data_IF_217528848327
#
_entry.id   IF_217528848327
#
_cell.length_a   1.000
_cell.length_b   1.000
_cell.length_c   1.000
_cell.angle_alpha   90.00
_cell.angle_beta   90.00
_cell.angle_gamma   90.00
#
_symmetry.space_group_name_H-M   'P 1'
#
loop_
_entity.id
_entity.type
_entity.pdbx_description
1 polymer ?
#
# COMPACT_ATOMS: atom_id res chain seq x y z
N UNK A 1 -20.68 2.77 -33.81
CA UNK A 1 -19.72 2.66 -33.04
C UNK A 1 -19.94 3.33 -31.88
N UNK A 2 -19.86 2.43 -30.93
CA UNK A 2 -20.53 2.36 -29.68
C UNK A 2 -19.53 3.38 -28.68
N UNK A 3 -19.29 4.57 -28.64
CA UNK A 3 -18.07 4.69 -27.55
C UNK A 3 -18.41 4.21 -26.31
N UNK A 4 -18.35 3.07 -25.94
CA UNK A 4 -18.38 2.53 -24.22
C UNK A 4 -17.70 3.92 -23.15
N UNK A 5 -18.01 4.90 -22.69
CA UNK A 5 -17.57 5.85 -21.99
C UNK A 5 -17.54 4.75 -20.51
N UNK A 6 -16.89 4.34 -20.23
CA UNK A 6 -16.27 3.73 -18.85
C UNK A 6 -16.33 4.86 -18.46
N UNK A 7 -17.06 5.13 -16.65
CA UNK A 7 -17.42 5.96 -16.26
C UNK A 7 -16.16 5.63 -15.14
N UNK A 8 -15.15 6.15 -15.07
CA UNK A 8 -13.77 5.93 -14.36
C UNK A 8 -14.21 6.14 -13.17
N UNK A 9 -14.23 5.19 -12.22
CA UNK A 9 -14.50 5.25 -10.68
C UNK A 9 -13.64 6.38 -9.92
N UNK A 10 -14.07 7.37 -9.18
CA UNK A 10 -12.95 8.10 -8.71
C UNK A 10 -12.28 7.28 -7.63
N UNK A 11 -10.67 7.94 -7.52
CA UNK A 11 -9.59 7.76 -6.99
C UNK A 11 -9.58 7.72 -5.46
N UNK A 12 -9.59 6.92 -4.67
CA UNK A 12 -10.26 7.24 -3.15
C UNK A 12 -9.15 6.92 -2.21
N UNK A 13 -8.76 6.79 -0.74
CA UNK A 13 -7.92 6.06 -0.14
C UNK A 13 -8.32 4.77 0.38
N UNK A 14 -7.46 3.76 0.15
CA UNK A 14 -7.37 2.53 0.63
C UNK A 14 -7.10 2.04 1.81
N UNK A 15 -7.26 2.88 2.14
CA UNK A 15 -6.83 2.30 4.10
C UNK A 15 -7.57 1.53 4.66
N UNK A 16 -9.49 1.98 4.61
CA UNK A 16 -10.42 1.36 4.61
C UNK A 16 -10.64 0.09 4.20
N UNK A 17 -10.13 -0.24 3.46
CA UNK A 17 -9.67 -1.38 2.64
C UNK A 17 -8.46 -2.70 2.75
N UNK A 18 -8.15 -2.19 3.45
CA UNK A 18 -6.80 -3.05 4.21
C UNK A 18 -7.46 -4.06 5.32
N UNK A 19 -6.47 -5.00 5.06
CA UNK A 19 -7.20 -6.51 5.99
C UNK A 19 -6.39 -6.47 7.45
N UNK A 20 -7.20 -5.51 8.43
CA UNK A 20 -6.00 -5.60 9.66
C UNK A 20 -5.90 -6.83 10.35
N UNK A 21 -5.88 -7.91 9.74
CA UNK A 21 -5.59 -9.30 10.35
C UNK A 21 -4.34 -9.60 9.66
N UNK A 22 -3.97 -9.22 8.72
CA UNK A 22 -3.04 -9.82 7.32
C UNK A 22 -2.09 -7.86 7.62
N UNK A 23 -2.20 -6.99 8.38
CA UNK A 23 -1.09 -5.69 8.22
C UNK A 23 -0.26 -6.17 9.31
N UNK A 24 1.20 -6.10 8.44
CA UNK A 24 1.62 -6.40 9.44
C UNK A 24 3.37 -5.63 9.04
N UNK A 25 4.66 -5.15 10.15
CA UNK A 25 5.62 -4.54 9.82
C UNK A 25 6.82 -5.17 9.90
N UNK A 26 7.88 -5.31 9.10
CA UNK A 26 9.41 -5.93 9.78
C UNK A 26 10.32 -5.08 9.94
N UNK A 27 10.74 -5.16 10.97
CA UNK A 27 12.03 -4.29 11.70
C UNK A 27 11.25 -2.66 12.25
N UNK A 28 9.66 -2.77 12.98
CA UNK A 28 9.57 -2.16 13.82
C UNK A 28 9.89 -1.79 14.99
N UNK A 29 9.76 -0.73 14.96
CA UNK A 29 9.86 -0.80 16.58
C UNK A 29 8.65 -0.48 17.54
N UNK A 30 8.77 -1.21 18.38
CA UNK A 30 7.52 -1.66 19.23
C UNK A 30 6.42 -0.58 19.74
N UNK A 31 6.98 0.58 20.17
CA UNK A 31 6.10 1.49 20.29
C UNK A 31 5.71 2.47 19.35
N UNK A 32 6.29 2.21 18.26
CA UNK A 32 5.55 2.61 16.93
C UNK A 32 5.63 2.39 15.56
N UNK A 33 4.40 1.10 15.85
CA UNK A 33 3.73 -0.11 14.94
C UNK A 33 3.17 0.78 13.72
N UNK A 34 3.33 0.42 12.69
CA UNK A 34 2.16 0.27 11.54
C UNK A 34 1.23 0.40 11.73
N UNK A 35 0.30 -0.82 12.88
CA UNK A 35 -0.82 -0.98 13.24
C UNK A 35 -1.29 0.19 13.46
N UNK A 36 -0.90 1.25 14.67
CA UNK A 36 -0.93 2.21 15.40
C UNK A 36 -1.15 3.31 14.56
N UNK A 37 0.39 3.76 13.95
CA UNK A 37 0.05 4.79 12.53
C UNK A 37 -1.05 4.93 11.62
N UNK A 38 -2.00 3.68 11.31
CA UNK A 38 -2.92 3.53 10.64
C UNK A 38 -4.34 3.40 11.10
N UNK A 39 -4.24 3.57 12.88
CA UNK A 39 -5.39 3.36 13.80
C UNK A 39 -5.76 5.25 14.18
N UNK A 40 -4.49 5.59 14.23
CA UNK A 40 -4.22 7.01 15.01
C UNK A 40 -3.72 7.93 14.51
N UNK A 41 -3.96 9.15 14.16
CA UNK A 41 -3.53 10.10 13.24
C UNK A 41 -2.29 10.97 13.76
N UNK A 42 -2.27 10.60 15.13
CA UNK A 42 -0.58 11.08 15.82
C UNK A 42 0.30 9.99 16.07
N UNK A 43 -0.10 8.77 15.69
CA UNK A 43 0.91 7.50 15.67
C UNK A 43 1.81 8.13 14.58
N UNK A 44 2.77 7.48 14.91
CA UNK A 44 4.01 7.19 13.82
C UNK A 44 4.70 5.63 13.42
N UNK A 45 5.00 5.05 12.35
CA UNK A 45 5.93 3.59 12.37
C UNK A 45 7.59 4.39 12.35
N UNK A 46 7.82 3.88 13.03
CA UNK A 46 10.04 4.05 13.26
C UNK A 46 10.54 2.38 12.95
N UNK A 47 11.59 2.63 12.54
CA UNK A 47 12.22 1.34 12.49
C UNK A 47 13.33 1.11 13.85
N UNK A 48 13.36 -0.04 14.36
CA UNK A 48 13.88 -0.33 15.20
C UNK A 48 15.56 -0.80 15.59
N UNK A 49 16.12 -0.99 14.55
CA UNK A 49 17.87 -1.51 14.62
C UNK A 49 18.52 -0.78 13.29
N UNK A 50 17.50 -0.49 12.48
CA UNK A 50 18.50 0.12 11.28
C UNK A 50 17.23 1.37 10.50
N UNK A 51 17.92 1.11 9.26
CA UNK A 51 17.00 2.52 8.13
C UNK A 51 16.17 0.67 7.29
N UNK A 52 15.74 -0.10 7.88
CA UNK A 52 15.26 -1.07 6.87
C UNK A 52 13.55 -1.22 7.62
N UNK A 53 12.56 -1.48 6.57
CA UNK A 53 11.33 -1.08 6.59
C UNK A 53 10.62 -2.16 5.55
N UNK A 54 10.20 -3.19 6.06
CA UNK A 54 9.52 -3.76 5.20
C UNK A 54 7.80 -3.76 5.55
N UNK A 55 6.70 -3.15 4.97
CA UNK A 55 5.55 -2.64 5.08
C UNK A 55 4.55 -4.15 4.22
N UNK A 56 3.85 -4.95 4.77
CA UNK A 56 3.37 -5.67 4.39
C UNK A 56 1.41 -5.45 4.47
N UNK A 57 1.19 -5.17 3.54
CA UNK A 57 -0.44 -4.98 3.13
C UNK A 57 -1.21 -5.71 2.54
N UNK A 58 -2.50 -6.31 2.97
CA UNK A 58 -3.10 -6.81 1.88
C UNK A 58 -4.34 -6.11 1.76
N UNK A 59 -5.42 -6.26 1.01
CA UNK A 59 -6.58 -5.41 1.10
C UNK A 59 -7.63 -6.90 1.17
N UNK A 60 -8.95 -6.40 1.62
CA UNK A 60 -9.68 -7.07 2.08
C UNK A 60 -10.72 -7.27 0.12
N UNK A 61 -10.19 -6.71 -0.92
CA UNK A 61 -10.79 -7.07 -2.03
C UNK A 61 -9.69 -6.53 -2.98
N UNK A 62 -9.86 -7.52 -4.35
CA UNK A 62 -8.56 -6.79 -5.36
C UNK A 62 -8.94 -5.34 -5.67
N UNK A 63 -7.67 -4.79 -5.31
CA UNK A 63 -7.78 -3.43 -6.19
C UNK A 63 -7.32 -2.64 -6.93
N UNK A 64 -7.11 -1.57 -7.76
CA UNK A 64 -5.77 -0.45 -8.54
C UNK A 64 -5.60 0.38 -7.73
N UNK A 65 -4.49 0.09 -7.45
CA UNK A 65 -3.34 1.45 -7.01
C UNK A 65 -3.04 2.32 -8.30
N UNK A 66 -3.24 3.54 -7.85
CA UNK A 66 -2.89 4.66 -8.62
C UNK A 66 -1.43 5.63 -8.08
N UNK A 67 -1.45 5.39 -6.60
CA UNK A 67 -0.41 6.21 -5.85
C UNK A 67 -0.44 5.62 -4.70
N UNK A 68 0.87 6.25 -4.05
CA UNK A 68 1.01 5.98 -2.60
C UNK A 68 1.28 7.49 -1.82
N UNK A 69 1.44 7.44 -0.72
CA UNK A 69 1.68 9.05 -0.22
C UNK A 69 3.10 8.12 1.09
N UNK A 70 3.84 8.43 1.44
CA UNK A 70 4.72 8.14 2.80
C UNK A 70 5.22 9.34 2.69
N UNK A 71 5.11 10.14 4.36
CA UNK A 71 4.88 11.43 4.44
C UNK A 71 6.10 11.61 6.29
N UNK A 72 6.77 11.61 5.86
CA UNK A 72 7.36 12.27 7.67
C UNK A 72 7.37 13.48 8.20
N UNK A 73 7.36 13.96 9.07
CA UNK A 73 7.85 15.34 9.92
C UNK A 73 8.09 16.32 9.53
N UNK A 74 8.51 17.74 9.42
CA UNK A 74 9.53 18.11 9.57
C UNK A 74 10.94 18.29 10.13
N UNK A 75 10.53 17.50 11.45
CA UNK A 75 11.61 17.48 12.60
C UNK A 75 12.18 16.17 12.59
N UNK A 76 11.53 15.44 11.60
CA UNK A 76 12.42 14.26 11.50
C UNK A 76 12.48 13.95 9.86
N UNK A 77 12.87 14.90 9.40
CA UNK A 77 13.48 15.12 7.59
C UNK A 77 14.38 14.31 7.47
N UNK A 78 15.78 13.89 8.49
CA UNK A 78 16.42 13.17 8.48
C UNK A 78 16.52 11.79 8.17
N UNK A 79 15.16 11.52 8.68
CA UNK A 79 15.05 10.15 8.80
C UNK A 79 13.60 9.59 7.78
N UNK A 80 13.37 10.71 6.88
CA UNK A 80 12.54 10.40 5.69
C UNK A 80 12.75 8.93 4.63
N UNK A 81 12.11 8.59 4.57
CA UNK A 81 12.10 6.81 3.74
C UNK A 81 13.17 7.75 2.38
N UNK A 82 13.80 6.82 1.61
CA UNK A 82 14.11 7.47 0.14
C UNK A 82 14.12 6.57 -0.67
N UNK A 83 14.94 5.82 -0.34
CA UNK A 83 14.97 4.39 -1.61
C UNK A 83 13.86 3.43 -1.34
N UNK A 84 12.68 3.26 -2.22
CA UNK A 84 11.88 2.31 -1.51
C UNK A 84 11.13 1.18 -3.29
N UNK A 85 11.19 0.27 -2.88
CA UNK A 85 10.37 -1.03 -3.86
C UNK A 85 9.54 -1.19 -3.10
N UNK A 86 8.89 -1.26 -4.30
CA UNK A 86 7.06 -1.74 -4.27
C UNK A 86 7.19 -3.62 -4.87
N UNK A 87 6.53 -4.51 -4.12
CA UNK A 87 5.98 -5.64 -4.56
C UNK A 87 4.60 -5.74 -4.53
N UNK A 88 3.69 -6.50 -5.55
CA UNK A 88 2.33 -7.08 -5.34
C UNK A 88 2.27 -8.29 -5.35
N UNK A 89 1.16 -8.62 -4.95
CA UNK A 89 0.97 -9.98 -4.63
C UNK A 89 1.50 -11.16 -4.37
N UNK A 90 2.51 -10.95 -3.35
CA UNK A 90 2.80 -11.87 -2.38
C UNK A 90 2.36 -12.48 -1.18
N UNK A 91 2.48 -13.37 -0.70
CA UNK A 91 1.54 -14.06 0.95
C UNK A 91 2.28 -12.75 1.90
N UNK A 92 3.18 -12.33 1.68
CA UNK A 92 4.19 -11.93 2.30
C UNK A 92 5.66 -11.51 1.96
N UNK A 93 6.57 -10.56 2.39
CA UNK A 93 7.91 -9.83 1.69
C UNK A 93 8.74 -10.24 3.15
N UNK A 94 9.53 -10.93 3.00
CA UNK A 94 10.86 -11.33 3.74
C UNK A 94 12.14 -10.35 3.42
N UNK A 95 12.71 -9.98 4.31
CA UNK A 95 14.20 -9.58 3.97
C UNK A 95 15.36 -10.23 2.79
N UNK A 96 14.96 -11.74 2.89
CA UNK A 96 14.86 -12.61 2.04
C UNK A 96 14.58 -12.49 0.23
N UNK A 97 13.49 -11.76 0.16
CA UNK A 97 12.63 -11.87 -1.02
C UNK A 97 13.19 -10.46 -1.76
N UNK A 98 13.89 -9.30 -0.51
CA UNK A 98 14.27 -8.26 -1.40
C UNK A 98 16.19 -8.06 -1.89
N UNK A 99 16.44 -8.74 -1.63
CA UNK A 99 17.79 -8.85 -2.03
C UNK A 99 18.41 -9.06 -3.15
N UNK A 100 17.57 -9.96 -4.15
CA UNK A 100 17.72 -9.81 -5.64
C UNK A 100 17.35 -9.13 -6.62
N UNK A 101 16.51 -8.47 -5.88
CA UNK A 101 15.15 -7.28 -6.80
C UNK A 101 14.55 -7.78 -7.96
N UNK A 102 14.27 -9.40 -8.14
CA UNK A 102 13.84 -9.99 -9.12
C UNK A 102 12.11 -9.61 -9.00
N UNK A 103 11.75 -9.50 -8.33
CA UNK A 103 10.02 -9.58 -8.26
C UNK A 103 10.01 -8.10 -8.22
N UNK A 104 10.63 -6.97 -7.89
CA UNK A 104 10.40 -5.66 -7.70
C UNK A 104 9.61 -5.15 -8.62
N UNK A 105 8.30 -4.71 -8.51
CA UNK A 105 7.76 -4.45 -9.31
C UNK A 105 7.78 -2.68 -10.10
N UNK A 106 8.17 -1.95 -8.94
CA UNK A 106 8.81 -0.55 -8.89
C UNK A 106 9.41 0.17 -8.10
N UNK A 107 10.47 0.77 -8.61
CA UNK A 107 11.22 1.41 -7.59
C UNK A 107 11.53 3.01 -7.87
N UNK A 108 11.20 3.23 -6.30
CA UNK A 108 10.52 5.14 -6.07
C UNK A 108 12.17 5.32 -5.35
N UNK A 109 12.75 6.43 -6.00
CA UNK A 109 13.73 7.30 -5.03
C UNK A 109 12.38 8.65 -4.96
N UNK A 110 12.46 8.69 -2.88
CA UNK A 110 11.50 10.05 -2.93
C UNK A 110 12.50 11.12 -2.25
N UNK A 111 12.36 12.10 -2.50
CA UNK A 111 13.36 13.44 -1.85
C UNK A 111 12.75 13.62 -0.68
N UNK A 112 13.34 14.37 0.77
CA UNK A 112 12.60 14.36 1.70
C UNK A 112 11.99 15.13 1.95
N UNK A 113 12.11 16.48 0.87
CA UNK A 113 11.13 17.68 0.61
C UNK A 113 9.73 17.52 0.53
N UNK A 114 9.44 16.37 -0.63
CA UNK A 114 8.44 15.58 -1.51
C UNK A 114 7.88 14.46 0.29
N UNK A 115 8.55 13.83 1.15
CA UNK A 115 8.22 13.15 2.02
C UNK A 115 7.53 13.74 3.10
N UNK A 116 8.74 15.44 3.36
CA UNK A 116 7.70 15.62 4.41
C UNK A 116 6.25 16.72 3.92
N UNK A 117 6.53 16.91 2.46
CA UNK A 117 5.15 17.46 2.18
C UNK A 117 3.93 17.08 1.72
N UNK A 118 3.95 15.32 2.40
CA UNK A 118 3.01 14.30 1.95
C UNK A 118 2.84 14.43 0.10
N UNK A 119 3.87 14.32 -0.64
CA UNK A 119 3.62 14.27 -1.67
C UNK A 119 2.69 13.15 -2.10
N UNK A 120 2.19 12.61 -3.28
CA UNK A 120 1.49 11.72 -4.04
C UNK A 120 2.42 11.01 -4.58
N UNK A 121 2.77 10.18 -4.85
CA UNK A 121 4.12 9.54 -5.49
C UNK A 121 3.16 8.59 -6.73
N UNK A 122 3.03 8.65 -8.30
CA UNK A 122 2.59 8.02 -8.86
C UNK A 122 2.93 6.53 -9.24
N UNK A 123 2.26 5.93 -9.27
CA UNK A 123 2.95 4.74 -9.49
C UNK A 123 2.57 4.00 -11.32
N UNK A 124 3.29 2.72 -11.68
CA UNK A 124 2.96 2.31 -12.68
C UNK A 124 1.74 1.74 -13.25
N UNK A 125 0.51 2.18 -12.60
CA UNK A 125 -0.69 2.23 -12.84
C UNK A 125 -1.02 0.97 -13.40
N UNK A 126 -0.62 0.36 -14.89
CA UNK A 126 -1.14 -0.81 -16.07
C UNK A 126 0.14 -1.43 -15.28
N UNK A 127 0.74 -1.69 -14.03
CA UNK A 127 0.98 -2.64 -13.50
C UNK A 127 0.47 -3.18 -11.89
N UNK A 128 -0.46 -1.81 -11.74
CA UNK A 128 -1.37 -1.96 -10.28
C UNK A 128 -2.88 -2.34 -10.63
N UNK A 129 -3.39 -2.34 -11.73
CA UNK A 129 -4.85 -3.17 -11.92
C UNK A 129 -5.16 -3.91 -11.32
N UNK A 130 -4.66 -4.77 -10.49
CA UNK A 130 -5.49 -6.08 -10.43
C UNK A 130 -3.79 -6.60 -8.72
N UNK A 131 -4.67 -5.97 -7.79
CA UNK A 131 -3.32 -5.82 -6.77
C UNK A 131 -4.50 -6.43 -5.36
N UNK A 132 -4.06 -7.34 -4.91
CA UNK A 132 -4.72 -8.27 -3.84
C UNK A 132 -3.26 -8.03 -2.22
N UNK A 133 -2.39 -7.76 -2.26
CA UNK A 133 -1.17 -7.18 -1.40
C UNK A 133 -0.37 -6.21 -1.84
N UNK A 134 0.32 -5.22 -1.17
CA UNK A 134 0.91 -4.26 -1.48
C UNK A 134 2.07 -4.73 -0.74
N UNK A 135 3.23 -4.58 -0.83
CA UNK A 135 4.36 -4.48 -0.34
C UNK A 135 5.33 -3.60 0.04
N UNK A 136 5.67 -2.68 0.70
CA UNK A 136 6.29 -1.21 0.81
C UNK A 136 7.56 -2.13 1.51
N UNK A 137 9.19 -1.84 0.57
CA UNK A 137 10.42 -1.92 0.95
C UNK A 137 10.90 -0.78 1.22
N UNK A 138 11.35 0.00 2.24
CA UNK A 138 12.13 1.34 2.64
C UNK A 138 13.39 0.47 2.59
N UNK A 139 14.36 0.14 1.80
CA UNK A 139 15.95 0.45 1.97
C UNK A 139 16.70 1.25 2.57
N UNK A 140 16.57 2.58 2.67
CA UNK A 140 17.24 3.72 3.02
C UNK A 140 16.73 4.61 3.64
N UNK A 141 17.47 5.76 4.12
CA UNK A 141 16.40 7.14 4.72
C UNK A 141 17.00 8.49 3.69
N UNK A 142 16.31 9.30 4.06
CA UNK A 142 17.20 10.36 3.14
C UNK A 142 18.64 11.43 4.28
N UNK A 143 18.81 10.95 5.12
CA UNK A 143 19.64 11.61 5.58
C UNK A 143 21.23 10.51 6.35
N UNK A 144 21.66 10.99 7.57
CA UNK A 144 22.36 9.74 7.96
C UNK A 144 22.16 9.12 9.48
N UNK A 145 20.48 9.60 9.67
CA UNK A 145 19.68 8.46 10.74
C UNK A 145 20.09 7.56 10.53
N UNK A 146 19.92 6.88 11.84
CA UNK A 146 20.36 5.28 12.05
C UNK A 146 18.82 4.23 11.61
N UNK A 147 17.92 5.24 12.01
CA UNK A 147 16.35 4.24 11.54
C UNK A 147 15.79 5.20 10.88
N UNK A 148 14.25 4.74 10.11
CA UNK A 148 13.28 5.29 9.24
C UNK A 148 11.99 5.91 9.89
N UNK A 149 11.43 6.56 9.89
CA UNK A 149 10.59 6.92 10.36
C UNK A 149 9.62 7.84 9.20
N UNK A 150 8.21 7.14 9.47
CA UNK A 150 6.97 7.35 8.51
C UNK A 150 6.04 7.76 9.66
N UNK A 151 4.94 9.28 9.08
CA UNK A 151 4.49 9.71 10.24
C UNK A 151 2.75 9.61 9.35
N UNK A 152 2.81 9.65 8.17
CA UNK A 152 1.35 8.87 7.80
C UNK A 152 1.94 7.97 6.43
N UNK A 153 0.89 6.83 5.79
CA UNK A 153 0.68 6.41 4.96
C UNK A 153 -0.41 6.57 4.28
N UNK A 154 -0.60 6.66 2.82
CA UNK A 154 -1.85 6.63 2.00
C UNK A 154 -1.56 5.78 1.01
N UNK A 155 -2.70 4.90 0.41
CA UNK A 155 -2.68 4.18 -0.50
C UNK A 155 -4.03 4.65 -1.65
N UNK A 156 -3.89 5.74 -2.66
CA UNK A 156 -4.79 5.95 -3.34
C UNK A 156 -4.72 5.50 -4.66
N UNK A 157 -6.34 4.56 -5.13
CA UNK A 157 -6.96 4.06 -6.27
C UNK A 157 -8.60 3.76 -6.72
N UNK A 158 -9.15 2.68 -6.89
CA UNK A 158 -10.31 2.01 -6.79
C UNK A 158 -10.40 0.62 -6.42
N UNK A 159 -11.55 0.49 -6.57
CA UNK A 159 -12.03 -0.90 -6.13
C UNK A 159 -12.52 -1.72 -7.29
N UNK A 160 -11.60 -2.95 -7.39
CA UNK A 160 -12.03 -3.59 -8.59
C UNK A 160 -13.87 -3.99 -8.38
N UNK A 161 -14.29 -4.29 -9.58
CA UNK A 161 -15.61 -4.84 -9.46
C UNK A 161 -15.73 -6.16 -8.76
N UNK A 162 -16.39 -6.25 -7.54
CA UNK A 162 -16.96 -7.84 -7.22
C UNK A 162 -17.90 -8.24 -8.16
N UNK A 163 -17.37 -9.38 -8.51
CA UNK A 163 -18.30 -10.58 -9.35
C UNK A 163 -19.68 -9.88 -8.71
N UNK A 164 -21.18 -9.20 -9.55
CA UNK A 164 -22.44 -9.50 -8.70
C UNK A 164 -22.68 -11.23 -9.07
N UNK A 165 -22.58 -11.85 -8.05
CA UNK A 165 -23.11 -13.33 -8.31
C UNK A 165 -24.45 -13.18 -8.23
N UNK A 166 -24.94 -12.96 -9.79
CA UNK A 166 -26.02 -13.55 -10.37
C UNK A 166 -26.61 -14.52 -10.00
N UNK A 167 -26.91 -15.01 -8.90
CA UNK A 167 -27.84 -15.47 -7.75
C UNK A 167 -29.39 -15.56 -8.08
N UNK A 168 -29.48 -15.65 -9.85
CA UNK A 168 -30.95 -15.84 -10.72
C UNK A 168 -30.93 -17.09 -10.80
N UNK A 169 -31.38 -17.98 -9.53
CA UNK A 169 -31.89 -19.15 -9.50
C UNK A 169 -33.23 -18.83 -10.24
N UNK A 170 -33.67 -19.12 -11.27
CA UNK A 170 -35.16 -19.33 -12.28
C UNK A 170 -35.58 -19.73 -11.16
N UNK A 171 -37.30 -18.98 -11.12
CA UNK A 171 -38.10 -19.33 -10.78
C UNK A 171 -38.95 -20.15 -12.64
N UNK A 172 -38.69 -21.62 -12.69
CA UNK A 172 -39.74 -21.94 -13.42
C UNK A 172 -40.83 -22.66 -12.18
N UNK A 173 -41.88 -21.99 -13.08
CA UNK A 173 -43.30 -22.87 -12.29
C UNK A 173 -43.32 -24.16 -13.43
N UNK A 174 -44.76 -24.65 -12.93
CA UNK A 174 -44.75 -25.85 -13.24
C UNK A 174 -44.36 -26.95 -12.57
N UNK A 175 -44.94 -28.25 -11.75
CA UNK A 175 -46.15 -28.70 -12.36
C UNK A 175 -46.73 -29.78 -11.37
N UNK A 176 -48.33 -30.09 -11.12
CA UNK A 176 -48.74 -30.78 -10.49
C UNK A 176 -49.53 -30.88 -9.33
N UNK A 177 -50.76 -30.50 -8.79
CA UNK A 177 -51.41 -31.83 -8.74
C UNK A 177 -53.32 -30.88 -8.40
#
# INVERSE_FOLDING_TARGET
MSSSSTVEKADISLIPNFDPSQLNCLNEASAHTLKEMIKSPNAYLESDADEQLILNIHFLQKVRVKSITLRTSEAAKDQAPKDILLFINKPSLGFEDVEDNTAVIQKITLSPEDAVKGASIPLRYVKFQNVHSLHIFVSTNAGDAETTRIDSLDVVGSLNEVPKDVSNLGKEEEHDH
#
